data_IF_798330734575
#
_entry.id   IF_798330734575
#
_cell.length_a   1.000
_cell.length_b   1.000
_cell.length_c   1.000
_cell.angle_alpha   90.00
_cell.angle_beta   90.00
_cell.angle_gamma   90.00
#
_symmetry.space_group_name_H-M   'P 1'
#
loop_
_entity.id
_entity.type
_entity.pdbx_description
1 polymer ?
#
# COMPACT_ATOMS: atom_id res chain seq x y z
N UNK A 1 63.18 30.70 26.75
CA UNK A 1 61.91 30.83 27.94
C UNK A 1 60.86 30.54 26.73
N UNK A 2 60.28 29.31 27.04
CA UNK A 2 59.27 28.85 28.33
C UNK A 2 57.88 28.75 27.41
N UNK A 3 56.97 28.13 26.97
CA UNK A 3 56.18 27.51 28.13
C UNK A 3 55.39 26.63 26.94
N UNK A 4 55.56 25.19 27.75
CA UNK A 4 54.79 23.89 26.82
C UNK A 4 53.05 24.25 27.44
N UNK A 5 52.10 23.89 26.81
CA UNK A 5 50.74 23.73 26.74
C UNK A 5 50.41 22.36 26.04
N UNK A 6 50.48 21.56 26.74
CA UNK A 6 49.30 20.29 26.45
C UNK A 6 48.10 20.51 26.19
N UNK A 7 46.97 20.46 25.46
CA UNK A 7 45.89 19.70 25.49
C UNK A 7 45.62 18.51 25.20
N UNK A 8 45.40 17.93 26.20
CA UNK A 8 44.77 16.38 25.89
C UNK A 8 43.25 16.22 25.14
N UNK A 9 44.07 15.70 24.14
CA UNK A 9 42.73 14.67 23.22
C UNK A 9 41.75 14.35 23.91
N UNK A 10 40.18 14.79 24.67
CA UNK A 10 39.49 14.04 25.49
C UNK A 10 38.97 13.02 23.87
N UNK A 11 39.25 11.77 24.17
CA UNK A 11 38.21 10.57 23.81
C UNK A 11 37.46 10.76 23.49
N UNK A 12 36.45 11.17 22.40
CA UNK A 12 35.39 10.97 22.18
C UNK A 12 35.04 9.51 21.27
N UNK A 13 34.97 8.75 22.38
CA UNK A 13 34.00 7.31 22.04
C UNK A 13 32.91 7.53 21.44
N UNK A 14 32.80 6.41 20.26
CA UNK A 14 31.35 6.72 19.45
C UNK A 14 30.68 6.14 20.02
N UNK A 15 29.54 6.97 20.51
CA UNK A 15 28.45 6.02 21.26
C UNK A 15 28.09 5.16 20.03
N UNK A 16 27.77 3.54 20.59
CA UNK A 16 27.25 2.69 19.61
C UNK A 16 26.47 3.07 19.62
N UNK A 17 25.77 2.88 18.55
CA UNK A 17 24.21 3.23 17.49
C UNK A 17 23.65 1.91 17.64
N UNK A 18 23.17 1.67 19.32
CA UNK A 18 22.68 0.09 19.23
C UNK A 18 20.99 0.85 18.78
N UNK A 19 21.28 0.55 17.84
CA UNK A 19 19.90 -0.32 16.64
C UNK A 19 19.09 -0.55 18.12
N UNK A 20 17.35 -0.22 18.05
CA UNK A 20 16.75 -0.84 18.88
C UNK A 20 16.33 -2.09 18.37
N UNK A 21 16.25 -3.33 19.29
CA UNK A 21 15.87 -4.74 18.98
C UNK A 21 14.43 -4.54 18.35
N UNK A 22 14.11 -5.86 17.72
CA UNK A 22 13.21 -6.16 16.84
C UNK A 22 12.10 -5.58 18.24
N UNK A 23 10.44 -4.98 17.85
CA UNK A 23 9.87 -4.69 18.70
C UNK A 23 8.90 -6.01 19.19
N UNK A 24 8.79 -5.82 20.27
CA UNK A 24 8.14 -7.20 20.65
C UNK A 24 7.03 -6.64 21.87
N UNK A 25 6.20 -7.67 22.47
CA UNK A 25 5.16 -7.06 23.38
C UNK A 25 4.31 -5.86 23.17
N UNK A 26 4.36 -4.89 24.47
CA UNK A 26 3.56 -3.75 23.85
C UNK A 26 3.72 -2.93 22.60
N UNK A 27 4.97 -3.15 22.29
CA UNK A 27 5.78 -2.12 21.23
C UNK A 27 5.10 -2.63 19.81
N UNK A 28 5.02 -3.96 19.65
CA UNK A 28 4.71 -4.62 18.24
C UNK A 28 3.03 -4.40 17.42
N UNK A 29 2.51 -3.68 18.21
CA UNK A 29 0.93 -3.63 17.88
C UNK A 29 1.56 -2.19 17.18
N UNK A 30 2.00 -1.18 17.51
CA UNK A 30 2.36 0.51 17.07
C UNK A 30 3.40 0.10 16.00
N UNK A 31 4.17 -0.73 16.09
CA UNK A 31 4.88 -1.45 14.97
C UNK A 31 4.37 -1.86 13.29
N UNK A 32 2.92 -2.25 13.97
CA UNK A 32 2.57 -2.96 12.68
C UNK A 32 1.22 -1.74 12.26
N UNK A 33 0.81 -1.11 13.05
CA UNK A 33 0.05 -0.19 12.94
C UNK A 33 0.80 1.20 11.90
N UNK A 34 2.27 1.64 12.42
CA UNK A 34 2.90 2.17 11.16
C UNK A 34 3.29 1.37 10.30
N UNK A 35 3.71 0.34 9.95
CA UNK A 35 3.95 -0.28 8.86
C UNK A 35 2.68 -0.57 8.17
N UNK A 36 1.18 -0.43 7.98
CA UNK A 36 0.67 -0.65 7.24
C UNK A 36 -0.26 0.66 7.23
N UNK A 37 0.82 1.95 7.66
CA UNK A 37 0.22 3.23 7.39
C UNK A 37 -1.19 2.83 7.40
N UNK A 38 -1.97 3.18 9.13
CA UNK A 38 -3.01 2.92 9.28
C UNK A 38 -4.13 4.56 8.84
N UNK A 39 -3.43 5.15 8.73
CA UNK A 39 -4.05 6.54 8.80
C UNK A 39 -4.32 6.47 6.89
N UNK A 40 -3.97 6.27 5.88
CA UNK A 40 -3.72 5.55 4.27
C UNK A 40 -4.88 4.22 4.12
N UNK A 41 -5.14 3.56 5.37
CA UNK A 41 -6.87 3.19 5.39
C UNK A 41 -8.01 3.61 5.07
N UNK A 42 -8.08 4.88 5.57
CA UNK A 42 -9.28 5.43 5.65
C UNK A 42 -8.85 5.93 3.88
N UNK A 43 -8.49 5.89 3.07
CA UNK A 43 -8.31 6.61 1.53
C UNK A 43 -9.00 5.30 0.76
N UNK A 44 -9.25 4.22 0.95
CA UNK A 44 -9.59 3.20 0.16
C UNK A 44 -10.99 2.88 0.26
N UNK A 45 -11.41 3.10 1.88
CA UNK A 45 -13.09 2.69 3.03
C UNK A 45 -13.79 3.13 1.77
N UNK A 46 -13.74 5.10 1.59
CA UNK A 46 -14.85 5.56 0.96
C UNK A 46 -15.43 5.14 -0.33
N UNK A 47 -14.01 4.12 -1.02
CA UNK A 47 -14.43 3.62 -2.64
C UNK A 47 -15.42 2.60 -2.53
N UNK A 48 -15.24 1.55 -1.34
CA UNK A 48 -16.02 0.85 -1.06
C UNK A 48 -17.69 0.94 -0.77
N UNK A 49 -17.97 1.58 0.12
CA UNK A 49 -18.98 2.14 0.81
C UNK A 49 -19.55 3.17 -0.30
N UNK A 50 -18.83 3.78 -0.94
CA UNK A 50 -19.43 4.47 -2.34
C UNK A 50 -19.72 3.38 -3.03
N UNK A 51 -19.13 2.40 -3.77
CA UNK A 51 -20.09 1.55 -4.63
C UNK A 51 -21.37 0.49 -3.67
N UNK A 52 -21.20 0.29 -2.42
CA UNK A 52 -21.88 -0.23 -1.35
C UNK A 52 -23.36 0.55 -1.80
N UNK A 53 -23.02 2.18 -1.08
CA UNK A 53 -24.29 2.94 -1.28
C UNK A 53 -24.77 2.76 -2.51
N UNK A 54 -24.41 3.00 -3.98
CA UNK A 54 -24.38 3.17 -5.18
C UNK A 54 -25.34 1.61 -5.43
N UNK A 55 -24.88 0.79 -4.92
CA UNK A 55 -25.95 -0.72 -4.82
C UNK A 55 -27.68 -0.32 -4.77
N UNK A 56 -27.82 -0.18 -4.06
CA UNK A 56 -29.39 -0.17 -3.80
C UNK A 56 -29.97 1.94 -3.81
N UNK A 57 -29.14 2.77 -3.57
CA UNK A 57 -29.37 4.11 -4.01
C UNK A 57 -29.73 4.44 -1.80
N UNK A 58 -29.69 3.62 -1.12
CA UNK A 58 -30.10 3.95 0.11
C UNK A 58 -28.46 3.26 0.92
N UNK A 59 -29.01 3.45 2.65
CA UNK A 59 -27.57 2.51 2.89
C UNK A 59 -28.00 1.30 3.54
N UNK A 60 -26.85 0.30 2.91
CA UNK A 60 -26.98 -1.36 3.41
C UNK A 60 -27.42 -1.60 5.15
N UNK A 61 -27.45 -2.13 5.40
CA UNK A 61 -27.85 -3.01 6.84
C UNK A 61 -26.62 -2.83 7.64
N UNK A 62 -26.16 -2.57 8.52
CA UNK A 62 -25.07 -2.38 9.43
C UNK A 62 -24.46 -3.32 9.24
N UNK A 63 -24.68 -4.72 9.75
CA UNK A 63 -24.50 -5.84 9.17
C UNK A 63 -23.24 -6.15 8.32
N UNK A 64 -24.01 -5.45 6.92
CA UNK A 64 -23.06 -5.69 5.41
C UNK A 64 -21.95 -4.94 5.63
N UNK A 65 -22.12 -3.19 5.79
CA UNK A 65 -21.12 -3.00 6.35
C UNK A 65 -20.24 -2.96 6.95
N UNK A 66 -20.35 -3.52 8.19
CA UNK A 66 -19.64 -3.89 8.88
C UNK A 66 -18.58 -5.05 8.34
N UNK A 67 -19.07 -5.57 7.89
CA UNK A 67 -18.49 -7.23 6.71
C UNK A 67 -17.20 -6.49 5.36
N UNK A 68 -17.88 -5.13 5.01
CA UNK A 68 -17.34 -4.40 3.92
C UNK A 68 -16.48 -3.84 4.53
N UNK A 69 -16.30 -3.32 5.77
CA UNK A 69 -15.05 -2.91 6.43
C UNK A 69 -13.94 -3.60 7.15
N UNK A 70 -14.67 -4.93 7.86
CA UNK A 70 -13.60 -5.90 7.98
C UNK A 70 -12.85 -6.39 6.85
N UNK A 71 -13.57 -7.00 5.41
CA UNK A 71 -12.81 -7.11 4.59
C UNK A 71 -12.00 -6.14 4.08
N UNK A 72 -12.22 -5.02 4.11
CA UNK A 72 -11.36 -3.57 3.45
C UNK A 72 -10.15 -3.17 4.86
N UNK A 73 -10.03 -3.89 5.51
CA UNK A 73 -9.25 -4.26 6.51
C UNK A 73 -8.34 -4.71 6.88
N UNK A 74 -8.77 -6.23 6.39
CA UNK A 74 -7.89 -7.25 6.16
C UNK A 74 -7.45 -7.20 5.16
N UNK A 75 -7.96 -6.68 3.67
CA UNK A 75 -7.11 -6.33 1.98
C UNK A 75 -6.49 -5.50 2.58
N UNK A 76 -6.50 -4.20 2.89
CA UNK A 76 -5.58 -3.42 2.92
C UNK A 76 -4.18 -3.63 3.63
N UNK A 77 -4.43 -4.25 4.80
CA UNK A 77 -3.23 -4.80 5.67
C UNK A 77 -2.32 -5.90 4.88
N UNK A 78 -3.36 -6.91 4.56
CA UNK A 78 -2.51 -7.88 3.41
C UNK A 78 -1.47 -7.27 2.62
N UNK A 79 -2.59 -6.43 2.14
CA UNK A 79 -1.53 -5.66 0.53
C UNK A 79 -0.69 -5.12 0.93
N UNK A 80 -0.80 -3.57 2.59
CA UNK A 80 0.78 -3.60 3.08
C UNK A 80 1.72 -4.45 3.07
N UNK A 81 1.15 -5.29 3.74
CA UNK A 81 2.39 -6.44 4.39
C UNK A 81 3.05 -7.18 3.37
N UNK A 82 2.55 -7.62 2.37
CA UNK A 82 3.31 -7.98 1.05
C UNK A 82 4.22 -7.08 0.34
N UNK A 83 3.46 -5.95 0.07
CA UNK A 83 4.67 -4.50 -0.30
C UNK A 83 5.62 -4.60 0.46
N UNK A 84 6.07 -4.63 1.87
CA UNK A 84 6.94 -4.37 2.64
C UNK A 84 7.80 -5.60 2.48
N UNK A 85 7.25 -6.95 2.03
CA UNK A 85 8.00 -7.82 2.63
C UNK A 85 8.97 -8.01 1.08
N UNK A 86 7.94 -8.05 -0.04
CA UNK A 86 8.19 -8.33 -1.68
C UNK A 86 9.25 -7.20 -1.59
N UNK A 87 9.00 -5.63 -1.32
CA UNK A 87 9.88 -4.57 -1.52
C UNK A 87 11.33 -4.38 -0.61
N UNK A 88 11.53 -5.00 0.72
CA UNK A 88 12.19 -5.08 1.74
C UNK A 88 13.43 -4.90 1.45
N UNK A 89 14.28 -5.28 0.12
CA UNK A 89 15.57 -5.22 -0.21
C UNK A 89 15.94 -3.80 -0.82
N UNK A 90 14.84 -3.74 -1.60
CA UNK A 90 14.53 -2.16 -2.54
C UNK A 90 14.48 -0.95 -1.37
N UNK A 91 13.40 -1.34 -0.31
CA UNK A 91 13.01 -0.25 0.41
C UNK A 91 14.77 0.01 1.27
N UNK A 92 15.58 -1.00 1.64
CA UNK A 92 16.09 -1.08 2.13
C UNK A 92 17.53 0.06 1.46
N UNK A 93 17.59 -0.04 0.19
CA UNK A 93 18.88 0.73 0.00
C UNK A 93 18.25 2.31 -0.77
N UNK A 94 16.96 2.24 -0.89
CA UNK A 94 16.07 3.61 -0.83
C UNK A 94 16.14 4.90 0.53
N UNK A 95 17.42 5.77 0.25
CA UNK A 95 17.50 6.75 1.51
C UNK A 95 15.99 6.88 2.08
N UNK A 96 14.92 7.64 1.38
CA UNK A 96 13.76 7.67 1.36
C UNK A 96 12.68 6.66 2.20
N UNK A 97 13.10 5.22 2.29
CA UNK A 97 12.30 4.03 2.87
C UNK A 97 13.35 3.09 3.74
N UNK A 98 14.81 3.34 3.64
CA UNK A 98 15.22 2.36 4.80
C UNK A 98 15.32 2.94 5.82
N UNK A 99 14.64 3.78 6.49
CA UNK A 99 13.82 4.02 7.76
C UNK A 99 12.84 3.29 7.98
N UNK A 100 12.28 2.73 7.29
CA UNK A 100 10.31 2.15 7.25
C UNK A 100 10.54 0.79 8.20
N UNK A 101 9.98 -0.10 9.34
CA UNK A 101 10.02 -1.17 10.29
C UNK A 101 11.15 -2.20 9.77
N UNK A 102 10.56 -2.67 8.51
CA UNK A 102 11.51 -4.05 7.84
C UNK A 102 12.83 -3.38 8.23
N UNK A 103 13.19 -2.68 7.12
CA UNK A 103 14.47 -2.24 6.61
C UNK A 103 15.31 -1.89 8.31
N UNK A 104 14.46 -0.93 8.96
CA UNK A 104 15.37 -0.50 10.29
C UNK A 104 15.50 -1.67 10.90
N UNK A 105 14.71 -3.09 10.67
CA UNK A 105 14.79 -3.81 12.10
C UNK A 105 14.26 -3.83 12.97
N UNK A 106 13.24 -2.58 13.19
CA UNK A 106 12.25 -2.57 14.00
C UNK A 106 10.81 -3.78 13.98
N UNK A 107 10.65 -4.39 12.85
CA UNK A 107 10.19 -5.53 12.77
C UNK A 107 10.58 -7.18 12.19
N UNK A 108 10.70 -7.82 12.76
CA UNK A 108 11.25 -9.45 12.03
C UNK A 108 10.56 -9.62 10.87
N UNK A 109 10.52 -10.28 9.65
CA UNK A 109 9.86 -11.03 8.65
C UNK A 109 9.11 -11.54 9.29
N UNK A 110 9.44 -12.52 10.12
CA UNK A 110 7.95 -13.50 10.30
C UNK A 110 6.96 -12.62 11.22
N UNK A 111 7.14 -11.72 12.11
CA UNK A 111 5.78 -10.95 12.37
C UNK A 111 5.11 -10.53 11.12
N UNK A 112 6.16 -9.95 10.19
CA UNK A 112 5.31 -9.39 9.38
C UNK A 112 4.46 -10.41 8.50
N UNK A 113 5.20 -11.86 8.11
CA UNK A 113 4.51 -12.43 7.97
C UNK A 113 2.94 -13.42 8.45
N UNK A 114 3.31 -13.51 9.84
CA UNK A 114 2.05 -13.48 10.45
C UNK A 114 0.93 -12.42 10.76
N UNK A 115 0.86 -11.24 10.24
CA UNK A 115 -0.01 -10.06 10.38
C UNK A 115 -0.06 -9.84 8.73
N UNK A 116 0.41 -10.80 7.60
CA UNK A 116 -0.24 -11.02 6.88
C UNK A 116 -1.16 -12.33 6.55
N UNK A 117 -0.87 -13.40 7.24
CA UNK A 117 -1.55 -14.34 7.47
C UNK A 117 -2.75 -13.99 8.11
N UNK A 118 -2.83 -13.48 9.30
CA UNK A 118 -3.85 -12.65 10.33
C UNK A 118 -4.71 -11.88 9.05
N UNK A 119 -4.15 -10.63 8.54
CA UNK A 119 -5.04 -10.07 7.46
C UNK A 119 -5.89 -10.75 6.18
N UNK A 120 -5.56 -12.30 5.73
CA UNK A 120 -6.03 -12.41 5.42
C UNK A 120 -6.89 -13.33 5.57
N UNK A 121 -6.64 -14.12 7.39
CA UNK A 121 -8.21 -14.81 7.28
C UNK A 121 -9.06 -13.48 7.95
N UNK A 122 -9.08 -12.33 8.32
CA UNK A 122 -9.65 -11.48 8.61
C UNK A 122 -10.57 -11.20 7.44
N UNK A 123 -9.67 -11.12 6.07
CA UNK A 123 -10.46 -10.94 4.85
C UNK A 123 -11.54 -11.91 4.08
N UNK A 124 -11.03 -13.50 4.94
CA UNK A 124 -11.84 -14.29 4.44
C UNK A 124 -13.00 -14.47 5.21
N UNK A 125 -12.67 -14.56 6.53
CA UNK A 125 -14.01 -14.40 7.26
C UNK A 125 -14.98 -13.80 6.74
N UNK A 126 -14.55 -12.36 6.63
CA UNK A 126 -15.59 -11.18 5.67
C UNK A 126 -16.30 -11.28 4.84
N UNK A 127 -15.94 -11.78 3.41
CA UNK A 127 -16.23 -12.81 2.47
C UNK A 127 -16.97 -13.85 2.81
N UNK A 128 -16.79 -14.98 3.68
CA UNK A 128 -17.52 -15.56 3.52
C UNK A 128 -19.19 -15.45 4.51
N UNK A 129 -19.17 -14.11 4.75
CA UNK A 129 -20.56 -13.66 5.52
C UNK A 129 -21.64 -12.62 4.28
N UNK A 130 -20.28 -12.13 3.21
CA UNK A 130 -21.28 -11.57 2.12
C UNK A 130 -21.52 -12.97 1.20
N UNK A 131 -22.23 -12.35 -0.10
CA UNK A 131 -22.90 -12.86 -1.41
C UNK A 131 -21.76 -14.24 -1.27
N UNK A 132 -22.05 -15.31 -2.01
CA UNK A 132 -21.04 -16.53 -2.48
C UNK A 132 -19.94 -15.88 -3.27
N UNK A 133 -20.61 -15.25 -4.35
CA UNK A 133 -19.84 -14.72 -5.33
C UNK A 133 -18.37 -14.12 -4.82
N UNK A 134 -18.55 -13.12 -3.62
CA UNK A 134 -17.19 -12.49 -3.13
C UNK A 134 -16.25 -13.38 -2.57
N UNK A 135 -16.87 -14.83 -2.70
CA UNK A 135 -15.82 -15.69 -1.90
C UNK A 135 -15.55 -16.56 -3.19
N UNK A 136 -15.77 -16.54 -4.44
CA UNK A 136 -14.92 -17.07 -5.91
C UNK A 136 -14.20 -16.08 -6.27
N UNK A 137 -14.18 -14.29 -5.93
CA UNK A 137 -13.47 -13.29 -6.26
C UNK A 137 -12.68 -12.77 -5.41
N UNK A 138 -12.53 -13.08 -4.07
CA UNK A 138 -11.28 -12.76 -3.36
C UNK A 138 -9.64 -12.99 -3.50
N UNK A 139 -9.61 -14.26 -4.75
CA UNK A 139 -8.15 -14.36 -5.20
C UNK A 139 -7.81 -13.31 -6.57
N UNK A 140 -8.66 -12.67 -6.59
CA UNK A 140 -8.33 -11.37 -7.35
C UNK A 140 -7.77 -10.17 -6.92
N UNK A 141 -8.03 -9.67 -6.20
CA UNK A 141 -7.59 -8.77 -5.81
C UNK A 141 -6.20 -9.17 -4.84
N UNK A 142 -6.42 -10.52 -4.34
CA UNK A 142 -4.91 -10.92 -3.79
C UNK A 142 -4.17 -11.35 -4.81
N UNK A 143 -4.07 -11.68 -5.54
CA UNK A 143 -3.20 -11.67 -6.40
C UNK A 143 -2.55 -10.23 -7.26
N UNK A 144 -2.78 -9.45 -7.16
CA UNK A 144 -3.16 -8.06 -7.62
C UNK A 144 -2.28 -7.51 -6.24
N UNK A 145 -2.28 -8.10 -4.94
CA UNK A 145 -1.52 -7.63 -4.29
C UNK A 145 -0.06 -7.63 -4.16
N UNK A 146 0.07 -9.08 -4.98
CA UNK A 146 1.53 -9.39 -4.88
C UNK A 146 2.16 -9.36 -6.37
N UNK A 147 1.11 -9.06 -7.50
CA UNK A 147 1.84 -8.54 -8.86
C UNK A 147 2.11 -7.09 -8.97
N UNK A 148 1.65 -6.23 -8.27
CA UNK A 148 1.90 -5.17 -8.13
C UNK A 148 3.20 -4.41 -7.89
N UNK A 149 3.79 -5.19 -6.09
CA UNK A 149 4.71 -4.52 -5.67
C UNK A 149 6.50 -5.00 -7.02
N UNK A 150 6.06 -6.73 -7.29
CA UNK A 150 6.97 -6.98 -8.79
C UNK A 150 7.04 -6.62 -9.87
N UNK A 151 5.97 -5.58 -10.26
CA UNK A 151 5.64 -5.17 -11.52
C UNK A 151 6.37 -4.08 -11.92
N UNK A 152 7.24 -3.52 -10.78
CA UNK A 152 8.46 -2.23 -10.99
C UNK A 152 9.58 -3.08 -11.20
N UNK A 153 9.79 -4.43 -11.13
CA UNK A 153 11.03 -4.85 -11.20
C UNK A 153 11.28 -5.00 -13.03
N UNK A 154 10.35 -5.19 -13.62
CA UNK A 154 9.94 -5.45 -14.97
C UNK A 154 9.07 -4.76 -16.14
N UNK A 155 8.51 -3.52 -15.64
CA UNK A 155 7.15 -2.89 -15.86
C UNK A 155 7.09 -1.71 -15.22
N UNK A 156 7.28 -0.30 -16.39
CA UNK A 156 6.29 1.03 -15.74
C UNK A 156 4.83 1.46 -15.48
N UNK A 157 4.48 0.11 -15.81
CA UNK A 157 2.65 0.13 -16.04
C UNK A 157 2.23 -0.29 -14.35
N UNK A 158 3.39 -0.57 -13.36
CA UNK A 158 3.46 -0.63 -11.88
C UNK A 158 2.39 0.09 -11.40
N UNK A 159 2.63 1.42 -11.68
CA UNK A 159 1.04 2.63 -11.30
C UNK A 159 -0.51 2.22 -11.71
N UNK A 160 -0.17 1.98 -13.11
CA UNK A 160 -1.98 1.54 -13.85
C UNK A 160 -2.26 -0.24 -12.92
N UNK A 161 -1.12 -1.04 -12.73
CA UNK A 161 -1.63 -2.12 -11.74
C UNK A 161 -2.57 -1.63 -10.72
N UNK A 162 -1.57 -0.80 -9.82
CA UNK A 162 -1.71 -0.06 -8.12
C UNK A 162 -3.54 0.28 -8.57
N UNK A 163 -2.97 1.16 -9.52
CA UNK A 163 -4.66 1.90 -9.74
C UNK A 163 -5.97 1.07 -9.86
N UNK A 164 -5.92 0.04 -10.68
CA UNK A 164 -6.69 -1.38 -11.25
C UNK A 164 -6.74 -1.98 -9.84
N UNK A 165 -6.07 -2.45 -8.96
CA UNK A 165 -6.29 -3.55 -7.90
C UNK A 165 -7.48 -2.10 -6.78
N UNK A 166 -6.83 -0.85 -6.95
CA UNK A 166 -7.73 -0.25 -5.86
C UNK A 166 -8.99 0.30 -6.45
N UNK A 167 -9.26 -0.11 -7.56
CA UNK A 167 -10.36 0.30 -8.78
C UNK A 167 -11.32 -1.12 -8.30
N UNK A 168 -10.85 -2.21 -7.64
CA UNK A 168 -11.49 -2.87 -7.60
C UNK A 168 -12.62 -2.77 -6.32
N UNK A 169 -12.13 -1.93 -5.20
CA UNK A 169 -13.11 -1.26 -3.98
C UNK A 169 -13.99 -0.89 -4.51
N UNK A 170 -14.54 -0.38 -5.23
CA UNK A 170 -15.87 -0.12 -5.40
C UNK A 170 -17.08 -0.92 -6.24
N UNK A 171 -16.46 -2.09 -6.89
CA UNK A 171 -17.04 -3.34 -7.39
C UNK A 171 -17.10 -4.38 -6.22
N UNK A 172 -16.10 -4.52 -5.71
CA UNK A 172 -16.49 -5.17 -4.26
C UNK A 172 -17.11 -5.05 -3.46
N UNK A 173 -17.64 -3.92 -3.24
CA UNK A 173 -18.13 -2.63 -1.96
C UNK A 173 -19.96 -3.38 -2.86
N UNK A 174 -20.12 -2.97 -4.25
CA UNK A 174 -21.30 -3.28 -5.22
C UNK A 174 -21.83 -4.63 -4.69
N UNK A 175 -20.45 -5.74 -4.74
CA UNK A 175 -21.10 -7.01 -5.11
C UNK A 175 -21.38 -7.94 -4.06
N UNK A 176 -20.96 -6.95 -3.06
CA UNK A 176 -21.12 -7.66 -1.42
C UNK A 176 -22.41 -7.06 -0.78
N UNK A 177 -23.24 -6.10 -1.66
CA UNK A 177 -24.52 -5.86 -1.43
C UNK A 177 -25.25 -6.64 -2.31
N UNK A 178 -25.22 -6.70 -3.20
CA UNK A 178 -25.85 -7.30 -4.73
C UNK A 178 -25.72 -8.76 -5.19
N UNK A 179 -24.62 -9.16 -4.79
CA UNK A 179 -24.42 -10.22 -5.34
C UNK A 179 -23.80 -10.71 -6.81
N UNK A 180 -24.45 -9.68 -7.53
CA UNK A 180 -24.27 -9.29 -9.21
C UNK A 180 -22.80 -7.94 -9.49
N UNK A 181 -22.76 -8.21 -10.79
CA UNK A 181 -22.07 -7.42 -11.39
C UNK A 181 -22.77 -6.63 -12.03
N UNK A 182 -22.43 -5.10 -12.14
CA UNK A 182 -23.10 -3.94 -12.97
C UNK A 182 -22.32 -3.04 -13.58
N UNK A 183 -22.49 -1.89 -14.84
CA UNK A 183 -21.42 -1.31 -15.06
C UNK A 183 -21.40 -0.55 -14.54
N UNK A 184 -22.15 0.27 -13.88
CA UNK A 184 -21.81 1.41 -12.84
C UNK A 184 -20.36 1.46 -12.04
N UNK A 185 -20.32 0.30 -11.14
CA UNK A 185 -19.40 0.05 -10.39
C UNK A 185 -17.83 -0.68 -10.79
N UNK A 186 -18.03 -0.95 -12.22
CA UNK A 186 -17.38 -1.05 -13.14
C UNK A 186 -16.54 0.57 -13.84
N UNK A 187 -17.57 1.34 -13.86
CA UNK A 187 -17.05 2.80 -14.19
C UNK A 187 -16.71 3.69 -13.14
N UNK A 188 -16.82 3.53 -12.07
CA UNK A 188 -16.70 3.86 -10.68
C UNK A 188 -15.43 3.42 -10.05
N UNK A 189 -15.14 2.51 -10.92
CA UNK A 189 -13.61 1.29 -10.69
C UNK A 189 -12.74 1.77 -11.31
N UNK A 190 -13.02 2.21 -12.59
CA UNK A 190 -12.45 2.56 -13.92
C UNK A 190 -11.95 4.23 -13.45
N UNK A 191 -12.62 4.90 -13.05
CA UNK A 191 -12.39 6.17 -12.37
C UNK A 191 -11.80 6.68 -11.16
N UNK A 192 -11.83 5.43 -10.39
CA UNK A 192 -10.91 5.12 -8.97
C UNK A 192 -9.09 4.45 -9.72
N UNK A 193 -9.20 3.60 -10.86
CA UNK A 193 -8.13 2.94 -11.02
C UNK A 193 -7.44 4.22 -11.96
N UNK A 194 -7.91 5.07 -12.49
CA UNK A 194 -7.01 6.28 -13.61
C UNK A 194 -6.56 7.29 -12.13
N UNK A 195 -7.89 7.91 -11.20
CA UNK A 195 -6.95 8.57 -10.48
C UNK A 195 -5.99 8.19 -9.36
N UNK A 196 -6.11 6.82 -8.82
CA UNK A 196 -4.88 6.44 -7.94
C UNK A 196 -3.92 6.56 -8.82
N UNK A 197 -3.65 5.35 -10.37
CA UNK A 197 -2.71 5.24 -10.98
C UNK A 197 -1.93 6.89 -11.14
N UNK A 198 -2.80 7.87 -11.44
CA UNK A 198 -2.08 9.02 -11.74
C UNK A 198 -1.41 9.77 -10.57
N UNK A 199 -2.31 9.65 -9.26
CA UNK A 199 -1.79 10.15 -7.96
C UNK A 199 -0.40 9.20 -7.68
N UNK A 200 -0.06 8.12 -8.17
CA UNK A 200 0.88 7.16 -7.77
C UNK A 200 2.20 7.81 -8.51
N UNK A 201 1.93 7.91 -9.95
CA UNK A 201 2.74 8.56 -10.74
C UNK A 201 3.21 9.56 -10.20
N UNK A 202 2.30 10.54 -9.90
CA UNK A 202 2.85 12.01 -8.77
C UNK A 202 3.89 11.77 -8.06
N UNK A 203 3.62 10.80 -7.10
CA UNK A 203 4.26 10.31 -5.53
C UNK A 203 5.50 9.59 -6.15
N UNK A 204 5.82 8.89 -7.27
CA UNK A 204 6.78 8.26 -8.28
C UNK A 204 7.95 9.29 -7.77
N UNK A 205 7.91 10.55 -8.26
CA UNK A 205 8.78 11.45 -8.64
C UNK A 205 9.77 11.50 -7.60
N UNK A 206 9.36 11.38 -6.56
CA UNK A 206 9.97 11.72 -5.34
C UNK A 206 10.86 10.04 -5.66
N UNK A 207 11.04 9.17 -5.75
CA UNK A 207 11.99 8.24 -5.94
C UNK A 207 12.92 7.87 -7.37
N UNK A 208 12.53 9.05 -8.30
CA UNK A 208 12.81 9.07 -9.91
C UNK A 208 14.25 8.44 -9.83
N UNK A 209 15.43 9.13 -9.36
CA UNK A 209 16.96 9.19 -9.33
C UNK A 209 17.48 8.10 -8.79
N UNK A 210 16.40 7.47 -7.74
CA UNK A 210 16.87 6.13 -7.03
C UNK A 210 16.68 5.19 -8.26
N UNK A 211 15.42 5.17 -8.41
CA UNK A 211 14.85 3.91 -9.11
C UNK A 211 15.77 4.33 -10.76
N UNK A 212 16.60 4.94 -11.58
CA UNK A 212 17.29 5.21 -12.62
C UNK A 212 18.87 4.46 -12.13
N UNK A 213 18.87 5.06 -11.28
CA UNK A 213 20.88 4.57 -10.90
C UNK A 213 20.19 2.87 -10.43
N UNK A 214 18.82 2.52 -9.39
CA UNK A 214 18.84 0.94 -9.30
C UNK A 214 17.62 0.04 -10.96
N UNK A 215 17.72 0.41 -11.04
CA UNK A 215 16.92 0.09 -12.66
C UNK A 215 15.72 -0.54 -12.25
N UNK A 216 14.96 0.20 -10.81
CA UNK A 216 13.54 0.06 -10.96
C UNK A 216 12.32 0.74 -11.61
N UNK A 217 11.49 0.31 -12.28
CA UNK A 217 10.99 0.29 -13.52
C UNK A 217 9.63 1.54 -12.83
N UNK A 218 9.59 2.79 -13.43
CA UNK A 218 8.73 3.69 -12.85
C UNK A 218 8.40 4.71 -14.10
N UNK A 219 6.85 4.83 -14.22
CA UNK A 219 6.92 5.83 -15.06
C UNK A 219 8.19 7.60 -15.02
N UNK A 220 7.95 7.94 -13.89
CA UNK A 220 9.11 9.00 -13.84
C UNK A 220 10.64 8.64 -14.49
N UNK A 221 10.94 7.44 -14.22
CA UNK A 221 12.10 7.00 -14.60
C UNK A 221 12.10 6.27 -16.33
N UNK A 222 10.89 6.19 -16.87
CA UNK A 222 11.00 5.56 -18.22
C UNK A 222 10.79 7.36 -19.06
N UNK A 223 9.91 8.11 -18.53
CA UNK A 223 9.64 9.21 -19.52
C UNK A 223 9.93 10.40 -19.02
N UNK A 224 10.73 10.69 -18.24
CA UNK A 224 11.34 11.95 -17.04
C UNK A 224 9.97 12.66 -16.54
N UNK A 225 10.51 14.31 -15.26
CA UNK A 225 9.57 14.69 -14.87
C UNK A 225 8.19 15.32 -15.51
N UNK A 226 8.30 15.48 -17.05
CA UNK A 226 7.24 16.38 -17.98
C UNK A 226 6.42 15.11 -18.00
N UNK A 227 7.00 14.05 -18.84
CA UNK A 227 6.66 12.91 -19.39
C UNK A 227 4.81 12.51 -18.45
N UNK A 228 5.79 12.34 -17.01
CA UNK A 228 5.34 11.53 -15.92
C UNK A 228 4.04 12.86 -15.57
N UNK A 229 4.12 13.90 -15.34
CA UNK A 229 2.96 14.79 -15.09
C UNK A 229 2.14 14.77 -16.02
N UNK A 230 2.41 14.57 -17.23
CA UNK A 230 1.59 14.97 -18.62
C UNK A 230 0.60 13.02 -18.52
N UNK A 231 1.03 12.31 -18.45
CA UNK A 231 0.40 10.93 -17.92
C UNK A 231 -0.55 10.99 -16.85
N UNK A 232 -0.50 11.57 -15.56
CA UNK A 232 -0.86 11.75 -14.53
C UNK A 232 -2.16 12.58 -14.78
N UNK A 233 -1.87 13.80 -15.29
CA UNK A 233 -2.95 14.83 -16.14
C UNK A 233 -3.61 14.14 -16.27
N UNK A 234 -3.20 12.93 -17.41
CA UNK A 234 -4.09 12.75 -18.69
C UNK A 234 -5.12 11.51 -17.52
N UNK A 235 -4.61 10.75 -16.83
CA UNK A 235 -5.08 9.91 -16.37
C UNK A 235 -6.25 10.42 -15.31
N UNK A 236 -5.98 11.65 -14.41
CA UNK A 236 -6.75 12.26 -13.66
C UNK A 236 -8.04 12.59 -14.89
N UNK A 237 -7.79 13.62 -16.10
CA UNK A 237 -8.81 14.02 -16.61
C UNK A 237 -9.82 12.18 -16.81
N UNK A 238 -9.42 11.24 -17.24
CA UNK A 238 -10.44 10.10 -17.55
C UNK A 238 -10.95 9.37 -16.04
N UNK A 239 -10.52 9.93 -15.15
CA UNK A 239 -10.97 9.74 -13.86
C UNK A 239 -12.32 10.91 -13.57
N UNK A 240 -12.42 11.56 -14.24
CA UNK A 240 -13.76 12.63 -14.33
C UNK A 240 -14.46 12.56 -15.16
N UNK A 241 -14.03 11.89 -16.59
CA UNK A 241 -15.05 11.59 -17.84
C UNK A 241 -15.73 10.21 -17.44
#
# INVERSE_FOLDING_TARGET
>A
RHLRAGRAAAGMTPSANTSPGPAGGAALVPALLRLVRFEHTVFALPFAFAGALLAELAVPPAATLGWILLAMVGARSLAMALNRLIDRHIDARNPRTASRELPAGVLRVDQVWWFAAVSLAALLVAVSQLPRITWALWPIPVAGFVLYPYAKRFTWLCHVILGMVIGLAPVGGWIAVTGEFAVAPLLMGAAVAAWIGGFDIIYALLDRDFDLAHGVHSVPARFGVSGALRLAQFMHLVAIV
#
